data_IF_524730360561
#
_entry.id   IF_524730360561
#
_cell.length_a   1.000
_cell.length_b   1.000
_cell.length_c   1.000
_cell.angle_alpha   90.00
_cell.angle_beta   90.00
_cell.angle_gamma   90.00
#
_symmetry.space_group_name_H-M   'P 1'
#
loop_
_entity.id
_entity.type
_entity.pdbx_description
1 polymer ?
#
# COMPACT_ATOMS: atom_id res chain seq x y z
N UNK A 1 5.24 3.13 24.13
CA UNK A 1 5.22 1.66 23.24
C UNK A 1 5.55 0.48 24.84
N UNK A 2 5.38 -0.79 24.45
CA UNK A 2 6.26 -1.75 25.43
C UNK A 2 7.06 -2.68 24.20
N UNK A 3 8.38 -2.24 24.62
CA UNK A 3 9.07 -2.70 23.36
C UNK A 3 9.20 -4.36 23.38
N UNK A 4 9.97 -5.10 22.83
CA UNK A 4 9.51 -6.61 22.60
C UNK A 4 10.63 -7.06 21.33
N UNK A 5 10.63 -8.17 21.40
CA UNK A 5 10.75 -9.26 19.59
C UNK A 5 9.44 -8.71 19.11
N UNK A 6 10.28 -8.91 17.73
CA UNK A 6 8.73 -8.36 16.38
C UNK A 6 9.10 -9.51 15.94
N UNK A 7 8.51 -10.34 15.14
CA UNK A 7 8.65 -10.66 14.24
C UNK A 7 8.28 -10.85 13.02
N UNK A 8 9.26 -11.18 11.91
CA UNK A 8 8.76 -10.74 10.56
C UNK A 8 9.07 -11.81 9.91
N UNK A 9 7.81 -12.12 9.13
CA UNK A 9 7.56 -13.64 7.78
C UNK A 9 8.23 -13.62 6.98
N UNK A 10 9.32 -13.83 6.30
CA UNK A 10 9.49 -14.48 4.95
C UNK A 10 9.60 -15.81 4.68
N UNK A 11 8.97 -16.17 4.01
CA UNK A 11 8.41 -17.32 3.31
C UNK A 11 9.40 -17.67 2.44
N UNK A 12 8.98 -19.05 1.63
CA UNK A 12 8.93 -19.38 0.21
C UNK A 12 8.87 -18.55 -0.74
N UNK A 13 9.19 -18.04 -1.46
CA UNK A 13 8.73 -16.82 -2.52
C UNK A 13 8.71 -15.45 -2.21
N UNK A 14 9.15 -14.99 -0.96
CA UNK A 14 9.12 -14.00 -0.40
C UNK A 14 10.60 -13.49 -0.20
N UNK A 15 11.59 -14.36 -0.73
CA UNK A 15 12.98 -14.06 -0.35
C UNK A 15 13.82 -13.14 -1.02
N UNK A 16 12.62 -12.28 -2.12
CA UNK A 16 12.86 -11.32 -3.09
C UNK A 16 13.51 -10.07 -2.37
N UNK A 17 14.45 -9.46 -2.52
CA UNK A 17 15.28 -7.95 -1.61
C UNK A 17 13.75 -6.72 -1.70
N UNK A 18 12.71 -6.65 -2.76
CA UNK A 18 11.47 -5.77 -2.56
C UNK A 18 10.56 -6.13 -1.44
N UNK A 19 10.51 -7.49 -1.66
CA UNK A 19 9.47 -8.05 -0.26
C UNK A 19 9.95 -7.96 1.31
N UNK A 20 11.35 -8.25 1.38
CA UNK A 20 12.09 -8.27 2.58
C UNK A 20 12.15 -6.54 3.28
N UNK A 21 12.32 -5.89 2.19
CA UNK A 21 11.98 -4.23 2.86
C UNK A 21 10.73 -4.06 2.87
N UNK A 22 9.51 -4.39 2.07
CA UNK A 22 7.94 -4.07 2.73
C UNK A 22 7.58 -4.74 3.81
N UNK A 23 8.23 -6.17 4.12
CA UNK A 23 8.02 -6.06 5.67
C UNK A 23 8.71 -5.52 6.76
N UNK A 24 10.19 -5.55 6.08
CA UNK A 24 10.65 -4.38 7.12
C UNK A 24 10.40 -2.74 7.49
N UNK A 25 10.07 -2.69 6.76
CA UNK A 25 8.62 -1.30 6.55
C UNK A 25 7.40 -1.40 7.37
N UNK A 26 6.70 -2.68 7.50
CA UNK A 26 5.87 -2.31 8.26
C UNK A 26 6.25 -2.77 9.68
N UNK A 27 7.54 -3.25 9.84
CA UNK A 27 8.10 -3.20 11.63
C UNK A 27 8.77 -1.90 11.74
N UNK A 28 8.95 -1.07 11.24
CA UNK A 28 9.13 0.29 11.19
C UNK A 28 7.79 1.74 11.35
N UNK A 29 6.72 1.08 11.37
CA UNK A 29 5.15 1.78 11.35
C UNK A 29 4.80 2.37 10.08
N UNK A 30 5.68 1.50 8.90
CA UNK A 30 5.04 2.16 7.75
C UNK A 30 3.92 1.34 7.06
N UNK A 31 2.46 2.32 6.70
CA UNK A 31 1.68 1.37 6.23
C UNK A 31 1.29 1.37 4.93
N UNK A 32 0.73 0.43 3.99
CA UNK A 32 0.48 1.08 2.55
C UNK A 32 0.24 1.95 2.14
N UNK A 33 0.53 2.50 0.84
CA UNK A 33 -0.05 3.80 0.24
C UNK A 33 -0.88 3.60 -0.34
N UNK A 34 -1.72 2.76 -0.57
CA UNK A 34 -3.43 3.09 -1.13
C UNK A 34 -3.85 2.68 0.00
N UNK A 35 -3.90 2.88 1.00
CA UNK A 35 -4.68 2.93 2.54
C UNK A 35 -4.15 4.66 2.79
N UNK A 36 -3.53 5.24 2.10
CA UNK A 36 -3.52 6.52 2.98
C UNK A 36 -4.80 7.30 2.96
N UNK A 37 -4.90 8.39 3.63
CA UNK A 37 -6.11 9.19 3.88
C UNK A 37 -6.70 9.77 2.92
N UNK A 38 -5.57 10.50 1.89
CA UNK A 38 -5.48 11.26 1.05
C UNK A 38 -5.84 10.64 -0.26
N UNK A 39 -5.51 8.68 -0.80
CA UNK A 39 -5.17 8.25 -1.87
C UNK A 39 -6.48 8.68 -2.44
N UNK A 40 -7.39 8.74 -2.71
CA UNK A 40 -8.28 9.04 -3.41
C UNK A 40 -8.18 10.23 -4.31
N UNK A 41 -7.42 11.05 -4.15
CA UNK A 41 -6.59 12.52 -4.82
C UNK A 41 -5.65 11.57 -6.02
N UNK A 42 -5.25 10.50 -5.66
CA UNK A 42 -3.88 9.98 -6.55
C UNK A 42 -4.28 8.08 -7.32
N UNK A 43 -5.24 7.80 -6.85
CA UNK A 43 -5.45 6.51 -7.11
C UNK A 43 -7.24 5.81 -7.03
N UNK A 44 -8.03 5.61 -8.01
CA UNK A 44 -9.10 4.82 -7.48
C UNK A 44 -9.40 3.58 -8.16
N UNK A 45 -9.64 2.59 -6.70
CA UNK A 45 -10.01 1.68 -6.05
C UNK A 45 -11.35 0.83 -7.22
N UNK A 46 -11.76 -0.23 -7.74
CA UNK A 46 -12.79 -0.53 -8.15
C UNK A 46 -13.06 -1.82 -7.39
N UNK A 47 -13.77 -1.37 -6.29
CA UNK A 47 -14.20 -2.71 -5.36
C UNK A 47 -15.18 -3.81 -5.87
N UNK A 48 -15.51 -3.62 -6.89
CA UNK A 48 -16.06 -4.45 -7.77
C UNK A 48 -15.58 -5.48 -8.30
N UNK A 49 -14.16 -5.35 -8.65
CA UNK A 49 -13.50 -6.76 -8.77
C UNK A 49 -12.21 -7.17 -7.76
N UNK A 50 -12.71 -6.72 -6.23
CA UNK A 50 -11.60 -6.98 -5.41
C UNK A 50 -12.68 -8.31 -4.44
N UNK A 51 -12.09 -9.41 -4.43
CA UNK A 51 -13.01 -10.15 -3.72
C UNK A 51 -13.34 -10.31 -2.06
N UNK A 52 -14.65 -10.33 -2.06
CA UNK A 52 -15.02 -9.79 -0.46
C UNK A 52 -14.60 -10.08 0.88
N UNK A 53 -13.50 -10.72 0.83
CA UNK A 53 -12.72 -11.34 1.67
C UNK A 53 -11.29 -10.70 1.78
N UNK A 54 -11.14 -9.95 0.40
CA UNK A 54 -9.71 -9.15 0.57
C UNK A 54 -10.16 -7.51 0.23
N UNK A 55 -11.39 -7.19 0.47
CA UNK A 55 -11.40 -5.57 0.49
C UNK A 55 -11.67 -4.84 1.21
N UNK A 56 -11.19 -5.76 2.83
CA UNK A 56 -10.65 -5.01 3.86
C UNK A 56 -8.84 -4.22 4.20
N UNK A 57 -8.19 -4.98 2.34
CA UNK A 57 -6.81 -4.39 2.18
C UNK A 57 -6.85 -3.18 1.57
N UNK A 58 -7.94 -2.52 1.34
CA UNK A 58 -8.30 -1.33 0.57
C UNK A 58 -8.76 -0.20 1.56
N UNK A 59 -8.96 -0.78 2.94
CA UNK A 59 -9.57 0.46 3.79
C UNK A 59 -8.39 1.28 4.28
N UNK A 60 -9.05 2.98 4.18
CA UNK A 60 -7.99 3.94 4.11
C UNK A 60 -7.96 4.07 5.65
N UNK A 61 -6.76 4.34 6.22
CA UNK A 61 -6.33 4.83 7.63
C UNK A 61 -7.61 6.65 7.71
N UNK A 62 -7.08 7.02 8.76
CA UNK A 62 -7.72 8.44 9.25
C UNK A 62 -6.52 9.05 8.95
N UNK A 63 -6.81 10.89 8.90
CA UNK A 63 -5.17 11.55 9.32
C UNK A 63 -5.07 11.95 11.02
N UNK A 64 -5.79 11.00 11.78
CA UNK A 64 -5.48 11.06 13.00
C UNK A 64 -4.79 9.31 13.24
N UNK A 65 -4.87 8.30 12.65
CA UNK A 65 -4.62 7.09 12.62
C UNK A 65 -3.03 7.28 12.21
N UNK A 66 -2.84 7.89 10.60
CA UNK A 66 -1.31 8.15 10.14
C UNK A 66 -1.18 9.41 9.52
N UNK A 67 0.07 9.87 9.25
CA UNK A 67 0.59 10.77 8.64
C UNK A 67 1.83 10.83 7.65
N UNK A 68 1.52 11.77 6.95
CA UNK A 68 1.83 11.65 5.08
C UNK A 68 3.45 12.25 5.70
N UNK A 69 4.03 12.05 5.72
CA UNK A 69 5.39 12.56 5.32
C UNK A 69 6.17 13.07 4.16
N UNK A 70 5.41 12.13 3.17
CA UNK A 70 6.01 12.06 1.90
C UNK A 70 5.19 12.30 0.39
N UNK A 71 5.13 12.85 -0.35
CA UNK A 71 3.85 12.82 -1.28
C UNK A 71 3.87 11.35 -1.71
N UNK A 72 2.68 11.60 -2.79
CA UNK A 72 2.18 9.60 -2.73
C UNK A 72 2.90 9.01 -4.47
N UNK A 73 3.55 8.72 -3.78
CA UNK A 73 4.40 7.28 -4.74
C UNK A 73 3.99 5.89 -5.08
N UNK A 74 3.28 6.36 -6.27
CA UNK A 74 3.21 5.23 -7.03
C UNK A 74 3.98 3.79 -7.37
N UNK A 75 5.67 4.52 -7.16
CA UNK A 75 6.52 3.39 -7.51
C UNK A 75 7.32 2.57 -6.26
N UNK A 76 6.10 3.31 -4.80
CA UNK A 76 6.77 2.62 -3.61
C UNK A 76 6.40 1.09 -3.57
N UNK A 77 7.59 1.07 -2.62
CA UNK A 77 7.33 -1.22 -2.21
C UNK A 77 6.27 -1.53 -1.67
N UNK A 78 5.84 0.11 -1.21
CA UNK A 78 4.97 -0.62 -0.14
C UNK A 78 3.29 0.01 -0.33
N UNK A 79 3.47 0.04 -1.88
CA UNK A 79 1.90 0.20 -2.93
C UNK A 79 1.81 -0.89 -3.69
N UNK A 80 0.56 -1.39 -3.35
CA UNK A 80 -0.03 -2.78 -4.13
C UNK A 80 0.11 -2.24 -5.34
N UNK A 81 0.44 -3.56 -6.19
CA UNK A 81 0.33 -3.56 -7.56
C UNK A 81 -0.49 -3.11 -8.25
N UNK A 82 -0.41 -2.54 -9.12
CA UNK A 82 -1.71 -1.97 -10.21
C UNK A 82 -2.61 -3.19 -10.70
N UNK A 83 -2.08 -4.39 -10.75
CA UNK A 83 -2.29 -5.34 -11.34
C UNK A 83 -2.48 -6.57 -10.60
N UNK A 84 -3.96 -7.11 -9.65
CA UNK A 84 -4.17 -7.90 -8.86
C UNK A 84 -4.62 -8.70 -9.63
N UNK A 85 -4.09 -9.82 -9.85
CA UNK A 85 -4.86 -11.29 -10.81
C UNK A 85 -5.71 -10.95 -12.07
N UNK A 86 -4.89 -10.27 -13.07
CA UNK A 86 -5.04 -9.77 -14.36
C UNK A 86 -6.32 -8.14 -14.46
N UNK A 87 -6.38 -7.93 -13.79
CA UNK A 87 -7.73 -6.80 -13.85
C UNK A 87 -7.12 -5.57 -13.17
N UNK A 88 -7.34 -4.37 -13.83
CA UNK A 88 -6.95 -2.85 -12.62
C UNK A 88 -7.54 -2.77 -11.94
N UNK A 89 -7.11 -3.20 -10.53
CA UNK A 89 -8.05 -2.74 -9.45
C UNK A 89 -7.79 -1.54 -9.43
N UNK A 90 -6.39 -0.66 -9.66
CA UNK A 90 -6.36 0.29 -9.17
C UNK A 90 -5.83 1.12 -10.41
N UNK A 91 -6.82 2.53 -10.42
CA UNK A 91 -6.93 3.69 -11.61
C UNK A 91 -6.11 4.62 -11.14
N UNK A 92 -4.88 4.80 -11.95
CA UNK A 92 -4.31 6.79 -11.89
C UNK A 92 -5.10 7.47 -12.55
N UNK A 93 -5.26 8.58 -11.60
CA UNK A 93 -5.90 9.87 -11.63
C UNK A 93 -4.99 10.86 -12.56
N UNK A 94 -5.47 10.53 -13.99
CA UNK A 94 -4.54 11.07 -15.39
C UNK A 94 -3.90 12.87 -15.06
N UNK A 95 -4.69 13.38 -13.62
CA UNK A 95 -4.62 14.78 -13.60
C UNK A 95 -2.90 15.33 -13.11
N UNK A 96 -2.47 13.67 -12.71
CA UNK A 96 -1.50 13.99 -11.70
C UNK A 96 0.16 13.85 -11.87
N UNK A 97 0.35 13.18 -13.37
CA UNK A 97 1.08 12.07 -13.99
C UNK A 97 2.08 13.38 -14.87
N UNK A 98 1.57 14.79 -15.02
CA UNK A 98 2.20 15.37 -16.17
C UNK A 98 3.30 16.47 -15.46
N UNK A 99 3.74 15.64 -14.10
CA UNK A 99 4.63 16.93 -13.54
C UNK A 99 6.31 16.28 -13.86
N UNK A 100 6.71 15.84 -14.95
CA UNK A 100 7.93 15.91 -15.32
C UNK A 100 7.95 16.86 -16.59
#
# INVERSE_FOLDING_TARGET
MIGGVQDVSIGNGCEVIGTVVHETMHALGVFHFQSRYDRDSYVSIDMTYVPADRQNNFVKYTSTQTVNYTPYEYGSTMHYCMFFQKFPLLSVNKQQITGL
#
